data_IF_257331257718
#
_entry.id   IF_257331257718
#
_cell.length_a   1.000
_cell.length_b   1.000
_cell.length_c   1.000
_cell.angle_alpha   90.00
_cell.angle_beta   90.00
_cell.angle_gamma   90.00
#
_symmetry.space_group_name_H-M   'P 1'
#
loop_
_entity.id
_entity.type
_entity.pdbx_description
1 polymer ?
#
# COMPACT_ATOMS: atom_id res chain seq x y z
N UNK A 1 -3.67 -33.62 -3.70
CA UNK A 1 -4.61 -32.59 -2.87
C UNK A 1 -5.66 -31.76 -4.43
N UNK A 2 -6.25 -32.62 -5.14
CA UNK A 2 -6.90 -32.01 -6.20
C UNK A 2 -7.69 -30.25 -5.91
N UNK A 3 -7.46 -29.66 -6.46
CA UNK A 3 -7.94 -28.27 -6.24
C UNK A 3 -9.55 -28.38 -6.88
N UNK A 4 -10.68 -28.43 -6.29
CA UNK A 4 -11.83 -28.67 -7.54
C UNK A 4 -12.13 -27.27 -7.95
N UNK A 5 -12.21 -27.53 -9.56
CA UNK A 5 -12.71 -26.43 -10.00
C UNK A 5 -13.83 -25.58 -9.90
N UNK A 6 -14.31 -24.80 -8.69
CA UNK A 6 -15.41 -24.08 -9.18
C UNK A 6 -15.84 -23.53 -9.72
N UNK A 7 -16.95 -23.51 -10.56
CA UNK A 7 -17.85 -22.46 -11.69
C UNK A 7 -18.10 -21.18 -11.48
N UNK A 8 -17.78 -20.22 -12.23
CA UNK A 8 -17.57 -18.74 -11.57
C UNK A 8 -18.59 -18.34 -10.18
N UNK A 9 -19.60 -18.72 -10.41
CA UNK A 9 -20.75 -18.58 -8.98
C UNK A 9 -20.25 -19.23 -8.04
N UNK A 10 -19.38 -20.30 -7.79
CA UNK A 10 -18.32 -20.90 -6.63
C UNK A 10 -17.40 -19.94 -6.47
N UNK A 11 -16.92 -19.47 -7.57
CA UNK A 11 -15.38 -18.78 -7.03
C UNK A 11 -15.90 -17.33 -6.59
N UNK A 12 -17.16 -16.79 -6.48
CA UNK A 12 -17.71 -15.91 -6.41
C UNK A 12 -17.84 -15.98 -4.92
N UNK A 13 -18.55 -16.70 -4.48
CA UNK A 13 -19.17 -17.17 -3.15
C UNK A 13 -17.94 -17.43 -2.26
N UNK A 14 -16.78 -18.03 -2.79
CA UNK A 14 -15.66 -18.21 -2.49
C UNK A 14 -14.82 -17.24 -1.58
N UNK A 15 -15.04 -16.21 -2.72
CA UNK A 15 -14.03 -14.55 -2.67
C UNK A 15 -14.91 -13.63 -1.50
N UNK A 16 -15.81 -13.64 -1.47
CA UNK A 16 -16.17 -12.88 -0.41
C UNK A 16 -16.89 -13.66 0.65
N UNK A 17 -16.54 -15.34 0.68
CA UNK A 17 -16.14 -15.35 2.06
C UNK A 17 -15.14 -15.25 2.56
N UNK A 18 -13.98 -15.30 1.54
CA UNK A 18 -12.72 -15.09 2.51
C UNK A 18 -12.35 -13.74 2.52
N UNK A 19 -13.16 -12.66 1.80
CA UNK A 19 -12.97 -10.81 1.99
C UNK A 19 -13.36 -10.58 3.69
N UNK A 20 -15.02 -11.61 4.19
CA UNK A 20 -15.63 -11.04 5.00
C UNK A 20 -15.07 -11.65 6.17
N UNK A 21 -14.42 -13.12 6.31
CA UNK A 21 -13.32 -13.16 7.72
C UNK A 21 -12.29 -12.58 7.57
N UNK A 22 -11.39 -11.67 7.10
CA UNK A 22 -10.67 -10.17 6.87
C UNK A 22 -11.07 -9.59 7.76
N UNK A 23 -12.42 -8.98 6.59
CA UNK A 23 -12.48 -7.48 6.67
C UNK A 23 -14.15 -7.66 7.47
N UNK A 24 -14.80 -8.49 7.72
CA UNK A 24 -15.94 -8.62 7.99
C UNK A 24 -16.27 -8.24 9.98
N UNK A 25 -16.93 -7.16 10.09
CA UNK A 25 -16.90 -6.71 11.28
C UNK A 25 -18.08 -8.37 11.94
N UNK A 26 -17.65 -8.72 12.82
CA UNK A 26 -18.13 -9.94 13.86
C UNK A 26 -19.45 -9.14 14.41
N UNK A 27 -19.79 -8.22 14.69
CA UNK A 27 -20.93 -7.34 15.52
C UNK A 27 -21.41 -6.26 15.01
N UNK A 28 -21.29 -5.68 13.61
CA UNK A 28 -21.99 -4.66 12.92
C UNK A 28 -22.69 -5.15 12.36
N UNK A 29 -23.68 -4.02 11.67
CA UNK A 29 -24.61 -4.59 10.74
C UNK A 29 -24.05 -4.72 9.20
N UNK A 30 -24.66 -5.76 9.00
CA UNK A 30 -23.91 -6.45 7.82
C UNK A 30 -24.15 -5.83 6.34
N UNK A 31 -23.26 -4.89 5.91
CA UNK A 31 -23.23 -4.13 5.15
C UNK A 31 -22.84 -5.27 3.88
N UNK A 32 -23.22 -5.02 2.25
CA UNK A 32 -22.94 -5.57 1.48
C UNK A 32 -21.68 -5.65 0.72
N UNK A 33 -21.24 -6.76 1.15
CA UNK A 33 -19.12 -6.82 0.74
C UNK A 33 -19.04 -6.49 -0.02
N UNK A 34 -19.57 -6.34 -1.38
CA UNK A 34 -18.98 -5.35 -2.67
C UNK A 34 -19.14 -3.28 -2.03
N UNK A 35 -19.89 -3.32 -1.40
CA UNK A 35 -20.43 -2.19 -0.75
C UNK A 35 -18.14 -1.98 -0.37
N UNK A 36 -18.77 -2.78 1.12
CA UNK A 36 -16.99 -2.69 1.91
C UNK A 36 -16.06 -2.61 0.97
N UNK A 37 -15.76 -3.65 0.34
CA UNK A 37 -14.62 -4.06 -0.85
C UNK A 37 -14.45 -2.54 -1.52
N UNK A 38 -15.36 -2.13 -2.40
CA UNK A 38 -15.06 -0.48 -3.30
C UNK A 38 -14.55 0.33 -2.54
N UNK A 39 -15.40 0.70 -1.30
CA UNK A 39 -15.18 1.55 -0.34
C UNK A 39 -13.45 1.80 0.27
N UNK A 40 -12.91 0.37 0.86
CA UNK A 40 -11.59 0.10 1.14
C UNK A 40 -10.73 0.28 -0.10
N UNK A 41 -10.73 0.29 -1.32
CA UNK A 41 -10.65 0.81 -2.58
C UNK A 41 -9.73 1.55 -2.79
N UNK A 42 -11.33 2.70 -2.72
CA UNK A 42 -11.05 3.85 -2.79
C UNK A 42 -10.54 4.78 -2.06
N UNK A 43 -10.56 4.35 -0.38
CA UNK A 43 -9.52 4.78 0.54
C UNK A 43 -8.22 4.45 0.29
N UNK A 44 -7.57 3.15 -0.58
CA UNK A 44 -6.30 2.42 -0.56
C UNK A 44 -5.79 3.66 -1.75
N UNK A 45 -6.34 3.85 -2.90
CA UNK A 45 -6.00 4.51 -3.52
C UNK A 45 -5.88 5.82 -3.11
N UNK A 46 -6.56 6.36 -2.50
CA UNK A 46 -6.36 7.98 -1.92
C UNK A 46 -4.80 7.93 -0.71
N UNK A 47 -4.55 6.72 -0.24
CA UNK A 47 -3.53 6.86 0.36
C UNK A 47 -2.40 6.48 -0.04
N UNK A 48 -2.54 6.18 -1.24
CA UNK A 48 -1.64 5.47 -2.67
C UNK A 48 -0.97 6.64 -2.93
N UNK A 49 -2.08 7.48 -3.34
CA UNK A 49 -1.61 9.08 -3.45
C UNK A 49 -1.43 10.25 -2.74
N UNK A 50 -1.31 10.14 -1.67
CA UNK A 50 -0.85 10.76 -0.64
C UNK A 50 0.11 10.61 -0.57
N UNK A 51 0.45 9.50 0.06
CA UNK A 51 2.10 8.48 0.14
C UNK A 51 3.07 9.10 -1.34
N UNK A 52 2.95 8.48 -2.05
CA UNK A 52 3.27 9.17 -3.38
C UNK A 52 4.02 11.27 -3.25
N UNK A 53 3.08 11.74 -3.25
CA UNK A 53 2.88 12.95 -2.91
C UNK A 53 3.91 13.35 -1.65
N UNK A 54 3.78 12.65 -0.31
CA UNK A 54 4.96 12.45 0.26
C UNK A 54 6.50 12.44 -0.24
N UNK A 55 6.51 10.90 -1.03
CA UNK A 55 7.83 11.02 -1.49
C UNK A 55 8.16 11.31 -2.75
N UNK A 56 7.42 12.45 -3.42
CA UNK A 56 8.21 13.11 -4.20
C UNK A 56 8.26 14.58 -3.76
N UNK A 57 7.81 15.04 -2.63
CA UNK A 57 8.57 16.20 -1.58
C UNK A 57 10.11 15.72 -0.60
N UNK A 58 10.04 14.67 -0.65
CA UNK A 58 11.64 14.11 0.26
C UNK A 58 12.69 14.41 -0.96
N UNK A 59 13.57 14.99 -0.65
CA UNK A 59 14.80 15.28 -1.08
C UNK A 59 15.33 13.68 -1.39
N UNK A 60 15.95 13.40 -2.72
CA UNK A 60 16.69 12.64 -3.59
C UNK A 60 17.57 11.56 -2.51
N UNK A 61 18.48 12.70 -1.73
CA UNK A 61 19.67 11.98 -0.63
C UNK A 61 18.59 11.39 0.53
N UNK A 62 17.62 11.87 0.84
CA UNK A 62 16.83 11.27 2.45
C UNK A 62 16.20 10.43 2.02
N UNK A 63 16.06 10.04 0.70
CA UNK A 63 15.13 8.49 0.23
C UNK A 63 16.08 7.15 0.79
N UNK A 64 16.65 7.53 0.71
CA UNK A 64 18.55 5.83 0.73
C UNK A 64 19.40 6.55 2.24
N UNK A 65 19.49 7.84 2.29
CA UNK A 65 20.27 8.21 3.26
C UNK A 65 19.68 9.00 4.25
N UNK A 66 19.26 8.26 5.59
CA UNK A 66 18.92 8.70 7.02
C UNK A 66 19.22 9.00 8.34
N UNK A 67 18.86 9.53 8.50
CA UNK A 67 19.25 9.59 10.31
C UNK A 67 18.32 8.41 10.90
N UNK A 68 18.96 7.19 11.69
CA UNK A 68 18.17 6.35 11.97
C UNK A 68 18.28 6.07 13.21
N UNK A 69 19.18 7.06 14.22
CA UNK A 69 18.99 7.17 15.42
C UNK A 69 19.99 8.15 15.97
N UNK A 70 19.30 8.75 17.43
CA UNK A 70 19.67 9.99 17.93
C UNK A 70 19.11 9.76 19.23
N UNK A 71 20.41 9.87 20.24
CA UNK A 71 20.80 9.26 21.55
C UNK A 71 21.46 10.39 21.93
N UNK A 72 20.09 11.40 22.74
CA UNK A 72 20.69 12.06 24.08
C UNK A 72 21.65 11.76 25.31
N UNK A 73 22.98 11.74 25.14
CA UNK A 73 23.75 11.84 26.51
C UNK A 73 23.73 13.39 27.85
N UNK A 74 23.01 12.82 28.27
CA UNK A 74 23.09 14.09 29.65
C UNK A 74 24.06 13.58 30.58
N UNK A 75 25.37 12.67 30.35
CA UNK A 75 26.26 12.30 31.67
C UNK A 75 26.65 11.56 30.84
N UNK A 76 27.96 11.50 31.73
CA UNK A 76 28.93 10.59 31.18
C UNK A 76 30.78 11.30 30.29
N UNK A 77 31.72 10.73 30.30
CA UNK A 77 33.07 11.07 29.87
C UNK A 77 32.46 12.31 28.28
N UNK A 78 32.16 12.20 27.72
CA UNK A 78 31.78 12.94 26.62
C UNK A 78 30.20 13.29 26.48
N UNK A 79 29.74 14.22 27.02
CA UNK A 79 27.65 15.18 27.46
C UNK A 79 27.76 15.14 25.55
N UNK A 80 26.75 14.81 24.97
CA UNK A 80 26.14 15.24 23.96
C UNK A 80 24.70 14.48 23.33
N UNK A 81 24.94 14.93 22.14
CA UNK A 81 24.18 14.31 20.75
C UNK A 81 24.37 13.39 20.08
N UNK A 82 24.61 12.07 20.14
CA UNK A 82 24.95 10.76 19.37
C UNK A 82 23.97 10.80 18.12
N UNK A 83 24.55 11.20 16.92
CA UNK A 83 23.63 11.18 15.99
C UNK A 83 24.56 10.07 14.65
N UNK A 84 23.16 9.00 14.09
CA UNK A 84 23.88 7.94 13.54
C UNK A 84 22.97 7.77 12.51
N UNK A 85 23.75 7.92 11.47
CA UNK A 85 23.27 8.17 9.95
C UNK A 85 23.10 6.52 9.52
N UNK A 86 22.32 6.26 8.55
CA UNK A 86 22.89 5.02 7.73
C UNK A 86 21.78 4.57 6.64
N UNK A 87 22.81 4.32 5.72
CA UNK A 87 21.54 3.83 4.36
C UNK A 87 20.16 2.94 4.43
N UNK A 88 19.02 3.46 4.62
CA UNK A 88 18.09 2.43 4.92
C UNK A 88 17.09 3.48 3.95
N UNK A 89 15.74 2.34 3.32
CA UNK A 89 14.63 2.73 2.92
C UNK A 89 14.30 3.82 3.21
N UNK A 90 13.43 5.04 2.82
CA UNK A 90 12.91 6.29 4.08
C UNK A 90 11.32 5.46 3.91
N UNK A 91 11.00 5.69 5.65
CA UNK A 91 9.47 5.49 5.91
C UNK A 91 8.37 5.75 4.79
N UNK A 92 8.13 6.47 4.08
CA UNK A 92 7.70 7.28 3.51
C UNK A 92 7.24 6.16 2.09
N UNK A 93 8.58 5.53 1.56
CA UNK A 93 9.09 4.87 0.43
C UNK A 93 8.57 3.49 0.86
N UNK A 94 8.82 3.02 1.85
CA UNK A 94 8.20 1.49 2.38
C UNK A 94 6.76 1.73 2.41
N UNK A 95 6.32 2.52 3.17
CA UNK A 95 4.87 2.86 3.25
C UNK A 95 4.07 2.66 1.94
N UNK A 96 4.60 3.55 0.95
CA UNK A 96 3.61 3.65 -0.29
C UNK A 96 3.53 2.29 -0.87
N UNK A 97 5.06 1.52 -1.07
CA UNK A 97 5.07 0.30 -1.04
C UNK A 97 3.55 -0.91 -0.87
N UNK A 98 3.98 -1.10 0.47
CA UNK A 98 3.10 -1.32 1.35
C UNK A 98 1.32 -1.26 1.26
N UNK A 99 0.91 -0.32 1.13
CA UNK A 99 -0.27 0.55 0.34
C UNK A 99 -0.43 -0.02 -1.37
N UNK A 100 0.62 0.53 -1.63
CA UNK A 100 -0.03 -0.30 -3.05
C UNK A 100 -0.06 -1.59 -3.38
N UNK A 101 0.74 -2.22 -2.89
CA UNK A 101 0.49 -3.98 -2.80
C UNK A 101 -0.63 -3.89 -2.19
N UNK A 102 -1.51 -3.72 -0.88
CA UNK A 102 -3.00 -3.79 -0.21
C UNK A 102 -3.76 -3.12 -0.98
N UNK A 103 -3.75 -2.11 -2.61
CA UNK A 103 -4.81 -1.77 -3.10
C UNK A 103 -4.65 -2.64 -4.31
N UNK A 104 -3.45 -3.04 -4.63
CA UNK A 104 -3.47 -4.71 -6.39
C UNK A 104 -3.90 -5.56 -5.32
N UNK A 105 -4.02 -6.00 -4.28
CA UNK A 105 -4.81 -7.04 -3.74
C UNK A 105 -6.21 -7.31 -3.43
N UNK A 106 -6.32 -6.13 -2.97
CA UNK A 106 -7.99 -5.86 -2.88
C UNK A 106 -8.90 -5.64 -4.35
N UNK A 107 -7.95 -4.73 -5.43
CA UNK A 107 -8.83 -4.85 -6.80
C UNK A 107 -8.70 -6.77 -7.30
N UNK A 108 -7.44 -7.68 -7.38
CA UNK A 108 -7.98 -8.64 -7.52
C UNK A 108 -9.14 -9.65 -6.67
N UNK A 109 -8.84 -9.34 -5.61
CA UNK A 109 -10.52 -9.60 -4.74
C UNK A 109 -11.47 -8.91 -5.21
N UNK A 110 -11.50 -7.78 -5.28
CA UNK A 110 -13.07 -7.15 -5.91
C UNK A 110 -13.34 -7.72 -8.05
N UNK A 111 -12.50 -7.82 -8.09
CA UNK A 111 -12.39 -8.70 -9.72
C UNK A 111 -13.11 -10.35 -9.39
N UNK A 112 -12.71 -11.27 -8.40
CA UNK A 112 -12.63 -12.40 -7.93
C UNK A 112 -14.45 -12.31 -7.35
N UNK A 113 -14.88 -11.34 -6.49
CA UNK A 113 -16.24 -11.29 -6.22
C UNK A 113 -16.92 -11.10 -7.22
N UNK A 114 -16.72 -10.33 -8.32
CA UNK A 114 -17.51 -9.95 -9.47
C UNK A 114 -18.06 -8.74 -9.78
N UNK A 115 -16.94 -7.98 -8.41
CA UNK A 115 -18.03 -6.48 -8.73
C UNK A 115 -17.17 -5.64 -9.86
N UNK A 116 -17.54 -5.81 -11.08
CA UNK A 116 -17.16 -5.37 -12.40
C UNK A 116 -16.89 -3.72 -12.92
N UNK A 117 -15.75 -3.32 -13.24
CA UNK A 117 -15.39 -2.68 -14.16
C UNK A 117 -15.46 -0.76 -13.94
N UNK A 118 -16.82 -0.55 -13.41
CA UNK A 118 -16.85 1.26 -13.00
C UNK A 118 -16.04 1.84 -12.20
N UNK A 119 -15.79 0.98 -10.97
CA UNK A 119 -14.80 1.05 -10.20
C UNK A 119 -13.13 0.57 -10.29
N UNK A 120 -12.91 -0.30 -10.99
CA UNK A 120 -11.60 -0.93 -11.56
C UNK A 120 -10.61 0.31 -12.02
N UNK A 121 -11.45 0.79 -13.28
CA UNK A 121 -11.29 1.63 -14.45
C UNK A 121 -10.08 3.08 -13.80
N UNK A 122 -10.98 3.06 -12.58
CA UNK A 122 -10.44 4.46 -11.74
C UNK A 122 -9.41 4.40 -10.90
N UNK A 123 -9.18 3.16 -10.57
CA UNK A 123 -8.09 2.86 -9.56
C UNK A 123 -6.62 2.34 -10.75
N UNK A 124 -7.35 1.58 -11.38
CA UNK A 124 -6.78 1.43 -12.92
C UNK A 124 -5.71 2.44 -13.42
N UNK A 125 -6.25 3.73 -13.81
CA UNK A 125 -5.71 5.04 -14.39
C UNK A 125 -4.96 5.95 -13.42
N UNK A 126 -5.00 5.89 -12.16
CA UNK A 126 -4.75 6.58 -11.27
C UNK A 126 -3.33 5.48 -11.21
N UNK A 127 -3.55 4.20 -10.93
CA UNK A 127 -2.22 3.21 -10.89
C UNK A 127 -1.24 3.29 -11.80
N UNK A 128 -1.56 2.86 -13.01
CA UNK A 128 -0.51 3.73 -13.96
C UNK A 128 0.18 4.53 -14.93
N UNK A 129 -0.02 6.20 -14.11
CA UNK A 129 0.44 7.09 -14.06
C UNK A 129 1.01 7.41 -12.74
N UNK A 130 1.09 6.73 -11.96
CA UNK A 130 2.04 6.64 -10.46
C UNK A 130 2.84 5.54 -11.01
N UNK A 131 2.58 4.50 -11.85
CA UNK A 131 4.27 3.69 -11.80
C UNK A 131 5.09 4.86 -13.24
N UNK A 132 4.70 5.10 -13.81
CA UNK A 132 5.19 5.88 -14.73
C UNK A 132 6.54 7.47 -14.07
N UNK A 133 5.50 7.71 -12.82
CA UNK A 133 6.00 8.32 -12.17
C UNK A 133 7.34 7.91 -11.33
N UNK A 134 7.11 7.21 -10.68
CA UNK A 134 7.82 6.14 -9.94
C UNK A 134 9.07 6.07 -11.02
N UNK A 135 9.14 5.31 -11.81
CA UNK A 135 10.40 4.69 -12.80
C UNK A 135 11.22 6.22 -13.11
N UNK A 136 10.48 7.51 -13.77
CA UNK A 136 10.92 8.59 -13.99
C UNK A 136 11.90 9.00 -12.42
N UNK A 137 11.23 8.82 -11.00
CA UNK A 137 11.95 9.30 -10.03
C UNK A 137 13.01 8.42 -9.74
N UNK A 138 13.06 7.69 -10.11
CA UNK A 138 14.10 5.73 -9.96
C UNK A 138 15.28 5.81 -10.35
N UNK A 139 14.64 6.41 -12.07
CA UNK A 139 15.63 6.53 -13.04
C UNK A 139 16.85 7.63 -13.51
N UNK A 140 15.97 8.90 -11.83
CA UNK A 140 16.63 10.00 -12.12
C UNK A 140 17.76 10.28 -10.71
N UNK A 141 17.67 8.93 -10.00
CA UNK A 141 18.47 8.57 -8.88
C UNK A 141 19.50 7.87 -9.37
N UNK A 142 19.61 7.19 -10.52
CA UNK A 142 20.42 6.66 -11.33
C UNK A 142 20.30 4.74 -10.59
N UNK A 143 19.45 4.31 -9.83
CA UNK A 143 19.40 3.38 -9.49
C UNK A 143 18.60 1.94 -10.15
N UNK A 144 18.77 2.02 -11.33
CA UNK A 144 18.18 1.17 -11.96
C UNK A 144 19.34 0.83 -13.46
#
# INVERSE_FOLDING_TARGET
>A
MQRRKYGAAGQRREATAEFLRTNGDVDGPQEDPAVVVSRLIRQAAGHVAWLLERVQETEADALVWGMTSEVERRGGEFPGVDTTYSAAVDGWVRLYGEERDRLLKMCDLAARMGVEERLVTLAEVQTKIMFEAMNRALDALELT
#
